data_IF_232969951346
#
_entry.id   IF_232969951346
#
_cell.length_a   1.000
_cell.length_b   1.000
_cell.length_c   1.000
_cell.angle_alpha   90.00
_cell.angle_beta   90.00
_cell.angle_gamma   90.00
#
_symmetry.space_group_name_H-M   'P 1'
#
loop_
_entity.id
_entity.type
_entity.pdbx_description
1 polymer ?
#
# COMPACT_ATOMS: atom_id res chain seq x y z
N UNK A 1 10.91 0.43 15.03
CA UNK A 1 10.17 -0.69 15.10
C UNK A 1 10.04 -0.84 13.23
N UNK A 2 9.81 -2.73 12.87
CA UNK A 2 10.17 -2.41 12.32
C UNK A 2 8.64 -2.39 11.00
N UNK A 3 8.88 -1.98 9.46
CA UNK A 3 7.40 -1.48 8.90
C UNK A 3 6.85 -2.40 8.87
N UNK A 4 6.87 -3.67 8.89
CA UNK A 4 6.32 -5.34 9.18
C UNK A 4 5.56 -5.41 9.71
N UNK A 5 5.84 -5.08 11.30
CA UNK A 5 5.08 -4.95 12.59
C UNK A 5 4.01 -4.73 12.02
N UNK A 6 4.15 -2.97 11.31
CA UNK A 6 2.67 -2.22 11.10
C UNK A 6 1.62 -2.83 10.52
N UNK A 7 2.55 -3.55 9.21
CA UNK A 7 1.62 -3.91 8.00
C UNK A 7 0.96 -5.46 8.42
N UNK A 8 0.92 -5.74 10.01
CA UNK A 8 0.43 -6.81 10.04
C UNK A 8 -0.38 -6.45 11.17
N UNK A 9 -0.56 -5.46 11.62
CA UNK A 9 -1.44 -5.21 12.60
C UNK A 9 -2.86 -5.12 12.06
N UNK A 10 -3.76 -4.95 12.85
CA UNK A 10 -5.21 -5.33 12.99
C UNK A 10 -5.24 -3.30 12.18
N UNK A 11 -6.58 -2.99 11.76
CA UNK A 11 -6.72 -1.70 11.76
C UNK A 11 -6.77 -0.70 12.26
N UNK A 12 -7.26 -1.79 13.54
CA UNK A 12 -7.36 -0.64 15.36
C UNK A 12 -6.19 -0.57 16.04
N UNK A 13 -5.65 -1.74 15.54
CA UNK A 13 -4.36 -1.58 16.40
C UNK A 13 -3.01 -0.75 15.85
N UNK A 14 -3.51 -0.09 14.69
CA UNK A 14 -2.73 0.05 13.40
C UNK A 14 -3.20 1.88 13.78
N UNK A 15 -4.69 2.13 14.07
CA UNK A 15 -5.21 3.62 14.23
C UNK A 15 -4.63 3.78 15.63
N UNK A 16 -4.27 2.97 16.48
CA UNK A 16 -3.96 3.16 17.95
C UNK A 16 -2.25 3.96 17.78
N UNK A 17 -1.76 3.26 16.48
CA UNK A 17 -0.22 3.51 16.28
C UNK A 17 -0.03 4.99 15.66
N UNK A 18 -0.94 5.55 15.07
CA UNK A 18 -1.18 6.63 14.57
C UNK A 18 -1.65 7.43 15.19
N UNK A 19 -1.35 8.95 14.64
CA UNK A 19 -1.58 10.22 15.45
C UNK A 19 -3.11 10.75 14.58
N UNK A 20 -4.29 10.41 15.12
CA UNK A 20 -5.84 11.16 14.20
C UNK A 20 -6.05 12.81 14.14
N UNK A 21 -6.25 13.29 13.06
CA UNK A 21 -6.68 14.75 13.36
C UNK A 21 -8.00 14.61 12.44
N UNK A 22 -9.31 15.19 13.05
CA UNK A 22 -10.49 15.47 12.18
C UNK A 22 -10.01 16.47 11.78
N UNK A 23 -10.47 17.17 9.63
CA UNK A 23 -10.29 18.17 9.27
C UNK A 23 -11.82 18.59 8.45
N UNK A 24 -11.89 19.97 8.22
CA UNK A 24 -13.13 20.23 7.26
C UNK A 24 -12.80 20.09 5.73
N UNK A 25 -13.15 18.67 4.75
CA UNK A 25 -13.18 18.54 3.90
C UNK A 25 -13.14 19.57 2.53
N UNK A 26 -12.54 21.04 1.82
CA UNK A 26 -12.65 21.20 0.87
C UNK A 26 -13.22 20.48 -0.44
N UNK A 27 -14.07 21.00 -1.30
CA UNK A 27 -14.34 20.29 -2.53
C UNK A 27 -15.60 20.51 -2.80
N UNK A 28 -15.84 20.28 -4.40
CA UNK A 28 -17.76 20.06 -4.80
C UNK A 28 -18.30 19.03 -3.94
N UNK A 29 -18.78 19.26 -3.29
CA UNK A 29 -20.06 18.62 -2.58
C UNK A 29 -21.14 19.55 -1.78
N UNK A 30 -22.29 19.08 -1.83
CA UNK A 30 -23.51 19.73 -1.25
C UNK A 30 -23.32 19.95 -0.06
N UNK A 31 -24.45 21.16 0.52
CA UNK A 31 -24.28 22.13 1.92
C UNK A 31 -23.61 20.86 3.23
N UNK A 32 -23.98 19.77 3.30
CA UNK A 32 -23.83 18.87 4.20
C UNK A 32 -22.36 18.29 4.19
N UNK A 33 -21.88 18.40 3.28
CA UNK A 33 -20.31 18.25 3.53
C UNK A 33 -19.20 19.25 3.98
N UNK A 34 -19.94 20.88 3.77
CA UNK A 34 -19.16 21.76 4.15
C UNK A 34 -19.58 21.85 5.61
N UNK A 35 -20.70 21.79 6.15
CA UNK A 35 -20.63 21.92 7.75
C UNK A 35 -20.12 20.65 8.70
N UNK A 36 -19.51 19.60 8.22
CA UNK A 36 -19.60 18.40 8.65
C UNK A 36 -17.57 18.08 8.92
N UNK A 37 -17.25 18.01 10.28
CA UNK A 37 -15.38 17.57 9.73
C UNK A 37 -15.55 16.24 9.54
N UNK A 38 -15.84 15.82 8.45
CA UNK A 38 -15.82 14.28 8.19
C UNK A 38 -14.36 13.75 7.28
N UNK A 39 -13.38 14.75 7.13
CA UNK A 39 -12.17 14.78 6.39
C UNK A 39 -11.28 13.61 7.91
N UNK A 40 -10.33 13.07 7.85
CA UNK A 40 -9.52 12.43 8.74
C UNK A 40 -7.69 12.64 8.04
N UNK A 41 -6.74 13.10 8.90
CA UNK A 41 -5.61 13.01 8.59
C UNK A 41 -4.75 11.83 9.97
N UNK A 42 -4.57 11.36 9.10
CA UNK A 42 -3.75 9.82 10.04
C UNK A 42 -2.19 10.24 10.10
N UNK A 43 -1.38 10.49 10.96
CA UNK A 43 0.37 10.47 10.82
C UNK A 43 0.39 9.52 11.40
N UNK A 44 1.66 9.10 10.91
CA UNK A 44 2.54 7.46 11.50
C UNK A 44 3.61 8.39 11.36
N UNK A 45 4.31 8.73 12.68
CA UNK A 45 5.47 9.70 13.01
C UNK A 45 6.92 8.76 12.83
N UNK A 46 6.82 7.87 12.95
CA UNK A 46 8.30 6.83 12.95
C UNK A 46 8.49 6.72 11.40
N UNK A 47 7.86 6.63 10.34
CA UNK A 47 8.16 6.67 8.73
C UNK A 47 7.81 8.16 8.58
N UNK A 48 7.48 9.11 8.98
CA UNK A 48 7.07 10.43 8.57
C UNK A 48 5.85 10.57 7.15
N UNK A 49 4.76 9.71 7.90
CA UNK A 49 3.56 9.36 6.88
C UNK A 49 2.82 10.16 7.54
N UNK A 50 2.40 10.84 6.16
CA UNK A 50 0.62 11.16 6.47
C UNK A 50 -0.52 11.25 5.53
N UNK A 51 -1.15 10.94 5.83
CA UNK A 51 -2.59 10.44 5.08
C UNK A 51 -4.13 10.45 5.19
N UNK A 52 -4.17 11.51 4.08
CA UNK A 52 -6.05 12.53 4.44
C UNK A 52 -6.62 11.74 3.71
N UNK A 53 -7.76 11.34 3.99
CA UNK A 53 -9.07 10.65 3.41
C UNK A 53 -10.48 11.88 3.79
N UNK A 54 -11.11 12.09 2.69
CA UNK A 54 -12.44 12.62 2.93
C UNK A 54 -14.03 12.71 1.81
N UNK A 55 -13.34 11.57 0.98
CA UNK A 55 -13.91 10.87 0.05
C UNK A 55 -15.28 10.47 0.66
N UNK A 56 -15.46 9.67 1.68
CA UNK A 56 -16.79 9.59 2.38
C UNK A 56 -17.00 10.18 3.17
N UNK A 57 -18.60 9.77 3.17
CA UNK A 57 -19.89 10.69 3.91
C UNK A 57 -19.66 10.63 5.49
N UNK A 58 -18.94 9.72 5.97
CA UNK A 58 -18.68 9.94 7.60
C UNK A 58 -17.48 9.58 7.78
N UNK A 59 -17.06 10.25 9.17
CA UNK A 59 -15.65 10.00 9.73
C UNK A 59 -14.96 8.69 9.83
N UNK A 60 -15.83 7.52 10.22
CA UNK A 60 -15.77 6.52 9.82
C UNK A 60 -15.04 5.95 8.77
N UNK A 61 -16.26 5.99 7.64
CA UNK A 61 -15.53 5.93 6.44
C UNK A 61 -14.35 6.23 5.93
N UNK A 62 -13.97 7.25 6.14
CA UNK A 62 -12.61 8.55 5.95
C UNK A 62 -11.61 7.54 7.42
N UNK A 63 -11.89 7.47 7.96
CA UNK A 63 -10.84 6.75 9.03
C UNK A 63 -10.44 5.18 8.29
N UNK A 64 -11.34 4.41 7.87
CA UNK A 64 -11.17 3.09 7.59
C UNK A 64 -10.23 3.48 6.19
N UNK A 65 -10.67 3.74 5.00
CA UNK A 65 -10.04 4.29 3.97
C UNK A 65 -8.52 5.19 4.15
N UNK A 66 -8.09 5.94 5.29
CA UNK A 66 -7.05 6.32 5.71
C UNK A 66 -6.26 5.30 6.09
N UNK A 67 -6.54 4.28 7.02
CA UNK A 67 -6.35 3.13 7.62
C UNK A 67 -5.52 2.39 6.20
N UNK A 68 -6.34 1.75 5.41
CA UNK A 68 -5.83 0.69 4.26
C UNK A 68 -5.14 1.73 3.62
N UNK A 69 -4.79 3.19 3.13
CA UNK A 69 -4.17 3.74 2.27
C UNK A 69 -2.52 3.61 2.99
N UNK A 70 -2.88 3.68 4.70
CA UNK A 70 -1.57 4.17 5.56
C UNK A 70 -0.84 2.72 5.65
N UNK A 71 -1.45 1.54 5.06
CA UNK A 71 -0.47 0.57 4.89
C UNK A 71 0.18 0.42 3.25
N UNK A 72 -0.71 0.64 2.72
CA UNK A 72 0.05 1.04 1.36
C UNK A 72 1.03 1.60 1.14
N UNK A 73 0.50 2.95 1.95
CA UNK A 73 1.83 4.19 2.11
C UNK A 73 3.02 3.53 2.50
N UNK A 74 3.18 2.52 3.81
CA UNK A 74 4.00 1.87 4.03
C UNK A 74 4.82 0.47 3.79
N UNK A 75 3.93 -0.20 2.66
CA UNK A 75 4.11 -1.04 1.76
C UNK A 75 4.99 -0.56 0.47
N UNK A 76 4.55 0.70 -0.12
CA UNK A 76 5.30 1.16 -1.19
C UNK A 76 6.44 2.21 -0.99
N UNK A 77 6.34 2.90 0.18
CA UNK A 77 7.57 4.05 0.36
C UNK A 77 8.58 3.52 1.07
N UNK A 78 8.16 2.77 2.33
CA UNK A 78 9.53 2.57 3.25
C UNK A 78 9.75 0.87 2.86
N UNK A 79 11.42 0.97 2.75
CA UNK A 79 12.30 -0.10 2.20
C UNK A 79 12.65 -0.77 3.07
N UNK A 80 12.44 -1.91 3.60
CA UNK A 80 13.81 -2.13 4.33
C UNK A 80 14.65 -3.57 3.15
N UNK A 81 15.74 -4.31 3.72
CA UNK A 81 16.26 -5.57 3.18
C UNK A 81 15.13 -6.09 3.36
N UNK A 82 15.61 -7.02 2.28
CA UNK A 82 14.90 -8.35 1.73
C UNK A 82 14.67 -9.06 3.50
N UNK A 83 13.68 -9.25 4.11
CA UNK A 83 13.99 -10.49 5.07
C UNK A 83 14.00 -11.74 4.46
N UNK A 84 14.32 -12.80 4.87
CA UNK A 84 14.96 -13.92 4.75
C UNK A 84 13.27 -14.50 3.57
N UNK A 85 13.47 -15.27 2.66
CA UNK A 85 12.21 -15.47 1.47
C UNK A 85 11.55 -16.18 2.04
N UNK A 86 11.46 -16.41 3.41
CA UNK A 86 10.19 -17.11 3.77
C UNK A 86 8.75 -17.38 4.29
N UNK A 87 8.48 -15.62 3.84
CA UNK A 87 6.88 -15.52 3.20
C UNK A 87 6.04 -16.33 2.25
N UNK A 88 5.92 -17.39 2.88
CA UNK A 88 4.70 -18.09 1.80
C UNK A 88 3.95 -17.20 1.05
N UNK A 89 3.80 -17.26 -0.18
CA UNK A 89 2.53 -16.54 -0.67
C UNK A 89 0.94 -16.57 -0.45
N UNK A 90 0.74 -15.55 -0.04
CA UNK A 90 -0.68 -15.18 0.72
C UNK A 90 -1.73 -15.53 0.26
N UNK A 91 -1.73 -16.20 -1.23
CA UNK A 91 -2.93 -16.52 -2.51
C UNK A 91 -2.92 -17.66 -2.81
N UNK A 92 -3.74 -17.74 -3.57
CA UNK A 92 -3.89 -18.95 -4.46
C UNK A 92 -3.74 -19.03 -6.05
N UNK A 93 -3.35 -20.22 -6.18
CA UNK A 93 -3.27 -20.63 -7.62
C UNK A 93 -2.30 -19.51 -8.94
N UNK A 94 -1.95 -18.55 -8.12
CA UNK A 94 -1.46 -17.01 -8.74
C UNK A 94 -2.06 -16.04 -8.58
N UNK A 95 -3.33 -15.68 -7.63
CA UNK A 95 -3.80 -14.94 -7.57
C UNK A 95 -4.30 -14.08 -6.52
N UNK A 96 -4.16 -13.37 -5.87
CA UNK A 96 -4.06 -12.44 -4.55
C UNK A 96 -5.27 -11.21 -4.98
N UNK A 97 -6.03 -11.11 -4.13
CA UNK A 97 -7.06 -10.11 -3.99
C UNK A 97 -6.43 -8.67 -3.39
N UNK A 98 -6.37 -7.81 -3.73
CA UNK A 98 -6.28 -6.58 -2.60
C UNK A 98 -7.03 -6.28 -1.52
N UNK A 99 -7.73 -6.87 -1.96
CA UNK A 99 -8.84 -6.51 -0.07
C UNK A 99 -8.39 -8.01 0.82
N UNK A 100 -7.47 -9.05 0.10
CA UNK A 100 -6.79 -9.17 1.21
C UNK A 100 -5.62 -9.22 2.58
N UNK A 101 -5.83 -9.32 3.64
CA UNK A 101 -5.34 -8.64 4.66
C UNK A 101 -3.52 -8.75 4.58
N UNK A 102 -3.05 -9.81 3.94
CA UNK A 102 -1.55 -9.81 3.75
C UNK A 102 -1.30 -9.10 2.26
N UNK A 103 -2.04 -8.38 1.65
CA UNK A 103 -1.98 -7.94 0.68
C UNK A 103 -0.46 -7.07 0.54
N UNK A 104 -0.51 -5.95 1.15
CA UNK A 104 -0.11 -4.48 1.67
C UNK A 104 1.61 -5.17 2.56
N UNK A 105 1.54 -6.34 2.95
CA UNK A 105 3.20 -6.99 3.12
C UNK A 105 3.57 -7.47 1.80
N UNK A 106 2.41 -8.25 1.35
CA UNK A 106 3.05 -8.71 0.06
C UNK A 106 3.75 -7.90 -1.03
N UNK A 107 3.27 -6.77 -1.52
CA UNK A 107 3.52 -5.93 -1.68
C UNK A 107 4.60 -5.31 -1.15
N UNK A 108 5.39 -5.07 -0.28
CA UNK A 108 6.11 -4.70 0.75
C UNK A 108 7.66 -5.54 0.23
N UNK A 109 7.32 -6.64 0.41
CA UNK A 109 8.83 -7.74 0.21
C UNK A 109 8.82 -7.58 -1.18
N UNK A 110 7.76 -7.76 -2.17
CA UNK A 110 8.06 -7.40 -3.30
C UNK A 110 9.24 -6.60 -3.92
N UNK A 111 8.60 -5.10 -3.66
CA UNK A 111 9.44 -3.85 -3.96
C UNK A 111 10.73 -4.22 -2.98
N UNK A 112 10.48 -4.46 -1.85
CA UNK A 112 12.16 -4.78 -1.17
C UNK A 112 12.69 -5.79 -2.23
N UNK A 113 12.31 -6.71 -2.64
CA UNK A 113 13.16 -7.98 -3.39
C UNK A 113 13.48 -6.97 -4.78
N UNK A 114 12.94 -6.18 -5.73
CA UNK A 114 12.84 -5.47 -6.95
C UNK A 114 13.97 -4.25 -6.42
N UNK A 115 14.01 -3.62 -5.29
CA UNK A 115 14.95 -3.24 -4.81
C UNK A 115 16.59 -3.16 -5.01
N UNK A 116 16.34 -4.80 -3.86
CA UNK A 116 18.03 -5.27 -3.90
C UNK A 116 18.42 -5.92 -5.15
N UNK A 117 17.55 -6.01 -6.45
CA UNK A 117 18.16 -6.67 -7.78
C UNK A 117 17.62 -5.56 -8.76
N UNK A 118 18.35 -4.58 -8.55
CA UNK A 118 17.77 -3.46 -9.85
C UNK A 118 16.58 -3.31 -10.79
N UNK A 119 15.46 -3.36 -10.03
CA UNK A 119 14.21 -3.74 -10.64
C UNK A 119 13.55 -5.01 -11.05
N UNK A 120 14.44 -6.20 -10.61
CA UNK A 120 14.13 -7.19 -11.67
C UNK A 120 12.74 -7.95 -10.55
N UNK A 121 11.71 -8.04 -11.82
CA UNK A 121 10.28 -8.94 -11.45
C UNK A 121 10.55 -9.76 -11.49
N UNK A 122 11.55 -10.41 -12.66
CA UNK A 122 11.36 -12.27 -12.60
C UNK A 122 12.25 -13.02 -11.33
N UNK A 123 13.02 -12.16 -11.07
CA UNK A 123 13.58 -12.06 -9.29
C UNK A 123 12.22 -12.30 -8.24
N UNK A 124 11.50 -10.76 -8.29
CA UNK A 124 10.30 -10.89 -7.30
C UNK A 124 9.72 -11.81 -7.33
N UNK A 125 9.09 -12.17 -8.43
CA UNK A 125 8.19 -13.16 -8.66
C UNK A 125 8.63 -14.96 -8.18
N UNK A 126 10.10 -14.95 -8.81
CA UNK A 126 10.33 -16.07 -8.41
C UNK A 126 10.44 -16.77 -6.82
N UNK A 127 10.69 -15.28 -6.27
CA UNK A 127 10.91 -15.28 -4.48
C UNK A 127 9.20 -15.96 -4.18
N UNK A 128 8.23 -15.45 -4.47
CA UNK A 128 6.69 -16.18 -4.13
C UNK A 128 6.50 -17.53 -5.17
N UNK A 129 7.20 -17.97 -5.87
CA UNK A 129 6.94 -19.04 -6.98
C UNK A 129 5.67 -18.58 -7.88
N UNK A 130 5.80 -17.28 -8.01
CA UNK A 130 5.00 -16.96 -8.99
C UNK A 130 5.68 -16.56 -10.74
N UNK A 131 4.94 -16.77 -11.64
CA UNK A 131 5.48 -16.46 -12.85
C UNK A 131 5.42 -14.84 -13.11
N UNK A 132 6.10 -14.11 -13.75
CA UNK A 132 6.61 -12.38 -13.66
C UNK A 132 5.49 -11.64 -14.32
N UNK A 133 4.68 -12.22 -15.28
CA UNK A 133 3.09 -12.37 -15.85
C UNK A 133 1.85 -12.26 -14.31
N UNK A 134 2.09 -13.52 -13.58
CA UNK A 134 0.98 -12.83 -12.49
C UNK A 134 1.25 -12.30 -11.94
N UNK A 135 2.93 -11.62 -11.17
CA UNK A 135 2.81 -11.28 -10.33
C UNK A 135 2.46 -9.60 -10.98
N UNK A 136 2.90 -9.41 -12.01
CA UNK A 136 2.42 -8.36 -12.93
C UNK A 136 0.93 -8.01 -12.75
N UNK A 137 0.32 -9.07 -13.11
CA UNK A 137 -1.75 -9.01 -12.94
C UNK A 137 -2.17 -8.73 -11.46
N UNK A 138 -1.58 -9.08 -10.68
CA UNK A 138 -1.37 -8.86 -9.09
C UNK A 138 -1.30 -7.83 -8.86
N UNK A 139 0.11 -6.87 -8.86
CA UNK A 139 0.68 -5.62 -8.34
C UNK A 139 -0.68 -4.61 -9.22
N UNK A 140 -1.23 -5.03 -10.69
CA UNK A 140 -1.84 -3.91 -11.27
C UNK A 140 -2.86 -3.94 -11.28
N UNK A 141 -3.61 -4.76 -9.80
CA UNK A 141 -4.88 -4.59 -9.22
C UNK A 141 -5.04 -3.35 -8.23
N UNK A 142 -4.29 -3.13 -8.02
CA UNK A 142 -4.07 -1.55 -7.40
C UNK A 142 -3.31 -0.59 -7.83
N UNK A 143 -4.20 0.49 -8.35
CA UNK A 143 -3.76 1.70 -9.00
C UNK A 143 -1.68 1.84 -8.40
N UNK A 144 -1.84 2.51 -7.33
CA UNK A 144 -0.86 2.72 -6.61
C UNK A 144 0.77 1.29 -6.98
N UNK A 145 0.13 0.31 -6.59
CA UNK A 145 1.33 -0.77 -7.32
C UNK A 145 1.75 -0.74 -8.95
N UNK A 146 1.05 -0.08 -9.48
CA UNK A 146 0.80 -0.28 -10.84
C UNK A 146 2.00 1.01 -11.29
N UNK A 147 1.32 2.21 -10.40
CA UNK A 147 2.41 3.27 -10.58
C UNK A 147 3.52 3.23 -10.27
N UNK A 148 4.19 2.76 -9.07
CA UNK A 148 5.31 2.35 -8.44
C UNK A 148 6.27 1.43 -9.30
N UNK A 149 5.54 0.22 -9.93
CA UNK A 149 5.90 -0.85 -10.87
C UNK A 149 6.50 -0.10 -12.11
N UNK A 150 5.61 0.49 -12.92
CA UNK A 150 5.84 1.36 -13.64
C UNK A 150 7.32 2.28 -13.51
N UNK A 151 7.18 3.03 -12.25
CA UNK A 151 8.40 4.24 -11.76
C UNK A 151 9.59 3.42 -11.81
N UNK A 152 9.45 1.95 -11.08
CA UNK A 152 10.42 1.50 -11.04
C UNK A 152 11.30 0.99 -12.48
N UNK A 153 10.45 0.36 -13.56
CA UNK A 153 10.79 0.01 -14.64
C UNK A 153 11.36 1.03 -15.01
N UNK A 154 10.89 2.45 -15.36
CA UNK A 154 11.18 3.44 -16.04
C UNK A 154 13.27 4.31 -15.28
N UNK A 155 13.29 3.43 -14.68
CA UNK A 155 14.52 4.35 -13.96
C UNK A 155 15.08 3.17 -13.80
N UNK A 156 14.97 1.81 -14.28
CA UNK A 156 16.00 0.77 -14.22
C UNK A 156 16.02 0.61 -16.04
N UNK A 157 15.48 1.87 -16.66
CA UNK A 157 16.01 1.61 -18.51
C UNK A 157 14.47 0.45 -19.13
N UNK A 158 13.86 -0.18 -18.10
CA UNK A 158 13.04 -1.14 -18.80
C UNK A 158 12.30 -0.78 -19.63
N UNK A 159 11.23 -1.09 -20.42
CA UNK A 159 10.50 -0.93 -21.31
C UNK A 159 8.86 -0.60 -20.57
N UNK A 160 7.98 0.33 -20.59
CA UNK A 160 6.71 0.11 -19.94
C UNK A 160 6.17 -0.77 -20.17
N UNK A 161 5.05 -1.34 -19.02
CA UNK A 161 4.25 -2.27 -19.68
C UNK A 161 2.98 -1.96 -20.06
N UNK A 162 2.53 -2.68 -20.99
CA UNK A 162 1.24 -1.91 -21.48
C UNK A 162 -0.42 -2.12 -20.23
N UNK A 163 -0.45 -0.79 -19.78
CA UNK A 163 -1.52 -0.94 -18.74
C UNK A 163 -2.70 -0.95 -19.36
#
# INVERSE_FOLDING_TARGET
>A
MHRDTYLKMTLDELLRACTLKGFQGSGPGGQHRNKTNTGVLLGLREFNLEIKSCEGRSAHENKVHALHRMQMALALQVREAPANPEMPFPGSNGHLQPSNALFPLFVAHVFDIMASKNGDTKAAAAAFNLTPSALVKILRQDKACATKLQGNRKQNGQKPLKI
#
